data_IF_028638416976
#
_entry.id   IF_028638416976
#
_cell.length_a   1.000
_cell.length_b   1.000
_cell.length_c   1.000
_cell.angle_alpha   90.00
_cell.angle_beta   90.00
_cell.angle_gamma   90.00
#
_symmetry.space_group_name_H-M   'P 1'
#
loop_
_entity.id
_entity.type
_entity.pdbx_description
1 polymer ?
#
# COMPACT_ATOMS: atom_id res chain seq x y z
N UNK A 1 6.21 -28.40 6.95
CA UNK A 1 6.90 -27.54 8.01
C UNK A 1 6.02 -26.32 8.27
N UNK A 2 5.30 -26.56 9.51
CA UNK A 2 4.43 -25.97 10.87
C UNK A 2 5.29 -25.21 11.70
N UNK A 3 4.97 -23.60 11.41
CA UNK A 3 6.04 -23.03 12.26
C UNK A 3 6.42 -22.06 12.11
N UNK A 4 6.74 -21.27 10.59
CA UNK A 4 7.81 -20.03 10.98
C UNK A 4 6.42 -18.57 10.99
N UNK A 5 6.86 -17.48 12.02
CA UNK A 5 6.32 -16.78 12.14
C UNK A 5 6.37 -15.83 10.70
N UNK A 6 5.79 -15.16 10.44
CA UNK A 6 6.05 -13.82 9.22
C UNK A 6 6.40 -12.87 10.53
N UNK A 7 7.75 -12.11 10.62
CA UNK A 7 7.59 -10.67 10.95
C UNK A 7 6.76 -9.61 10.46
N UNK A 8 5.43 -8.76 11.44
CA UNK A 8 4.48 -7.89 11.23
C UNK A 8 3.56 -7.94 11.59
N UNK A 9 2.59 -6.95 11.50
CA UNK A 9 0.97 -7.21 12.52
C UNK A 9 -0.17 -7.09 11.08
N UNK A 10 -1.17 -7.57 11.29
CA UNK A 10 -2.25 -7.14 10.87
C UNK A 10 -3.38 -5.98 11.05
N UNK A 11 -3.13 -5.15 10.33
CA UNK A 11 -4.26 -4.25 10.67
C UNK A 11 -5.30 -4.04 9.84
N UNK A 12 -6.23 -3.37 10.70
CA UNK A 12 -7.43 -3.06 9.88
C UNK A 12 -7.44 -1.70 8.86
N UNK A 13 -7.26 -1.62 7.38
CA UNK A 13 -7.36 -0.43 6.69
C UNK A 13 -8.53 -0.32 6.26
N UNK A 14 -8.84 1.03 6.18
CA UNK A 14 -10.04 1.53 5.49
C UNK A 14 -9.60 1.56 3.85
N UNK A 15 -10.86 1.13 3.12
CA UNK A 15 -10.40 0.99 2.11
C UNK A 15 -11.74 1.46 1.27
N UNK A 16 -12.06 1.35 -0.16
CA UNK A 16 -13.29 1.33 -1.26
C UNK A 16 -14.35 0.30 -0.29
N UNK A 17 -15.81 0.75 -0.43
CA UNK A 17 -16.89 0.05 0.40
C UNK A 17 -17.27 -0.90 -1.41
N UNK A 18 -16.96 -2.25 -0.48
CA UNK A 18 -17.63 -3.89 -1.58
C UNK A 18 -18.62 -4.40 -0.95
N UNK A 19 -19.27 -4.81 -1.90
CA UNK A 19 -20.05 -6.09 -1.47
C UNK A 19 -19.87 -7.17 -1.41
N UNK A 20 -19.76 -7.38 0.30
CA UNK A 20 -19.49 -8.79 0.64
C UNK A 20 -20.69 -9.97 1.01
N UNK A 21 -21.20 -10.86 0.20
CA UNK A 21 -22.52 -12.01 0.34
C UNK A 21 -21.78 -13.17 1.00
N UNK A 22 -22.62 -13.09 2.30
CA UNK A 22 -22.39 -13.96 3.31
C UNK A 22 -22.86 -15.25 2.91
N UNK A 23 -22.40 -16.24 2.26
CA UNK A 23 -22.56 -17.73 2.28
C UNK A 23 -23.70 -18.12 2.75
N UNK A 24 -23.59 -18.01 3.97
CA UNK A 24 -24.97 -19.18 4.55
C UNK A 24 -26.18 -18.46 5.00
N UNK A 25 -26.37 -16.86 4.78
CA UNK A 25 -27.39 -15.84 4.28
C UNK A 25 -27.87 -15.44 3.32
N UNK A 26 -26.79 -15.66 2.46
CA UNK A 26 -27.19 -14.72 1.24
C UNK A 26 -27.23 -13.35 1.14
N UNK A 27 -26.95 -12.74 2.26
CA UNK A 27 -27.46 -11.46 2.60
C UNK A 27 -26.01 -10.41 2.05
N UNK A 28 -26.22 -9.75 1.14
CA UNK A 28 -24.85 -8.14 1.00
C UNK A 28 -24.56 -7.41 2.05
N UNK A 29 -23.47 -7.84 2.41
CA UNK A 29 -22.83 -6.45 3.07
C UNK A 29 -22.19 -5.94 2.82
N UNK A 30 -22.09 -4.34 3.00
CA UNK A 30 -20.88 -3.73 2.56
C UNK A 30 -20.35 -3.07 3.31
N UNK A 31 -18.54 -3.62 3.42
CA UNK A 31 -17.46 -3.62 4.10
C UNK A 31 -16.74 -2.26 3.23
N UNK A 32 -16.16 -1.54 3.80
CA UNK A 32 -15.17 -0.56 4.17
C UNK A 32 -13.99 -0.62 4.78
N UNK A 33 -13.91 -1.97 4.75
CA UNK A 33 -12.54 -2.23 5.84
C UNK A 33 -12.25 -3.82 5.11
N UNK A 34 -10.74 -3.00 5.11
CA UNK A 34 -9.87 -4.96 5.15
C UNK A 34 -8.57 -5.25 5.90
N UNK A 35 -8.41 -6.45 5.71
CA UNK A 35 -7.58 -6.76 6.84
C UNK A 35 -6.01 -6.53 5.89
N UNK A 36 -4.52 -5.83 6.36
CA UNK A 36 -3.63 -6.01 5.74
C UNK A 36 -2.44 -6.25 6.41
N UNK A 37 -2.22 -7.20 6.27
CA UNK A 37 -0.69 -7.68 6.57
C UNK A 37 0.71 -6.73 6.64
N UNK A 38 1.12 -6.05 7.37
CA UNK A 38 2.22 -4.65 7.30
C UNK A 38 3.15 -5.48 8.23
N UNK A 39 4.52 -5.92 7.00
CA UNK A 39 5.49 -6.58 7.62
C UNK A 39 7.01 -5.58 8.36
N UNK A 40 6.88 -5.62 9.43
CA UNK A 40 8.16 -4.78 10.38
C UNK A 40 9.58 -3.95 9.57
N UNK A 41 9.46 -4.42 8.54
CA UNK A 41 10.99 -3.59 8.07
C UNK A 41 9.84 -2.50 6.98
N UNK A 42 8.74 -2.43 6.68
CA UNK A 42 8.65 -1.41 6.11
C UNK A 42 8.52 -0.12 6.86
N UNK A 43 9.26 1.10 6.68
CA UNK A 43 9.29 2.28 7.61
C UNK A 43 8.36 3.00 6.92
N UNK A 44 7.26 3.27 7.81
CA UNK A 44 6.11 3.94 6.96
C UNK A 44 6.40 5.17 6.03
N UNK A 45 6.18 4.86 4.73
CA UNK A 45 6.00 5.35 3.82
C UNK A 45 4.86 6.28 3.74
N UNK A 46 4.40 6.85 4.68
CA UNK A 46 3.33 7.29 5.75
C UNK A 46 3.73 8.41 6.31
N UNK A 47 5.13 8.30 6.60
CA UNK A 47 5.84 10.09 7.34
C UNK A 47 5.68 11.10 6.26
N UNK A 48 4.41 11.60 6.51
CA UNK A 48 3.89 13.15 6.23
C UNK A 48 4.63 13.85 5.92
N UNK A 49 4.70 13.73 4.30
CA UNK A 49 5.55 14.86 3.37
C UNK A 49 3.81 15.98 3.16
N UNK A 50 4.04 16.68 4.81
CA UNK A 50 2.84 17.84 4.65
C UNK A 50 4.22 18.67 3.89
N UNK A 51 4.29 18.99 2.83
CA UNK A 51 4.38 20.19 2.23
C UNK A 51 6.06 20.53 2.20
N UNK A 52 6.40 19.96 1.27
CA UNK A 52 7.72 19.95 0.49
C UNK A 52 8.08 19.08 -0.83
N UNK A 53 6.88 18.99 -1.81
CA UNK A 53 7.88 17.98 -2.84
C UNK A 53 7.75 19.22 -4.15
N UNK A 54 8.58 20.45 -4.01
CA UNK A 54 9.37 20.59 -5.05
C UNK A 54 9.63 19.42 -6.03
N UNK A 55 9.15 19.46 -7.24
CA UNK A 55 9.76 18.51 -8.39
C UNK A 55 10.95 19.40 -8.75
N UNK A 56 12.66 18.82 -7.99
CA UNK A 56 13.31 19.36 -8.57
C UNK A 56 13.77 19.07 -9.55
N UNK A 57 13.94 19.58 -10.80
CA UNK A 57 13.75 19.06 -12.02
C UNK A 57 15.40 18.71 -12.37
N UNK A 58 15.89 18.61 -11.49
CA UNK A 58 17.60 18.50 -11.00
C UNK A 58 17.91 17.22 -10.88
N UNK A 59 17.28 16.71 -9.49
CA UNK A 59 17.17 15.61 -9.15
C UNK A 59 16.83 14.25 -10.50
N UNK A 60 16.51 14.32 -11.53
CA UNK A 60 16.42 13.25 -12.49
C UNK A 60 17.53 13.32 -13.24
N UNK A 61 18.32 12.49 -12.91
CA UNK A 61 19.64 11.58 -13.68
C UNK A 61 19.81 12.13 -15.49
N UNK A 62 20.62 13.17 -15.48
CA UNK A 62 20.64 13.49 -16.93
C UNK A 62 21.62 12.63 -17.79
N UNK A 63 21.60 11.45 -17.72
CA UNK A 63 22.30 10.28 -18.22
C UNK A 63 22.35 9.61 -19.49
N UNK A 64 20.71 10.46 -19.40
CA UNK A 64 19.94 9.76 -21.66
C UNK A 64 20.88 10.82 -22.83
N UNK A 65 22.32 10.18 -22.77
CA UNK A 65 22.60 10.75 -24.35
C UNK A 65 21.95 10.54 -25.40
N UNK A 66 21.68 11.56 -25.40
CA UNK A 66 20.64 11.17 -26.54
C UNK A 66 21.49 11.63 -27.68
N UNK A 67 21.92 10.24 -28.48
CA UNK A 67 22.85 10.00 -30.06
C UNK A 67 21.82 10.21 -31.04
N UNK A 68 22.02 11.74 -31.40
CA UNK A 68 21.51 11.72 -32.67
C UNK A 68 22.10 11.05 -33.99
N UNK A 69 21.39 10.43 -34.52
CA UNK A 69 22.12 9.59 -35.66
C UNK A 69 21.06 9.91 -37.10
#
# INVERSE_FOLDING_TARGET
MIGKQLPGSIDKKECEPYDYVVPETGKILELNYRWVYVPDNRQDENTVISNAVRADVNLFSTNGSLVEA
#
